data_IF_680912521178
#
_entry.id   IF_680912521178
#
_cell.length_a   1.000
_cell.length_b   1.000
_cell.length_c   1.000
_cell.angle_alpha   90.00
_cell.angle_beta   90.00
_cell.angle_gamma   90.00
#
_symmetry.space_group_name_H-M   'P 1'
#
loop_
_entity.id
_entity.type
_entity.pdbx_description
1 polymer ?
#
# COMPACT_ATOMS: atom_id res chain seq x y z
N UNK A 1 -18.49 5.63 3.79
CA UNK A 1 -19.42 6.16 4.50
C UNK A 1 -19.77 6.34 6.02
N UNK A 2 -20.65 5.21 6.92
CA UNK A 2 -20.81 5.69 7.58
C UNK A 2 -20.42 4.56 7.93
N UNK A 3 -19.84 3.65 7.70
CA UNK A 3 -19.00 2.16 8.47
C UNK A 3 -17.35 3.11 8.40
N UNK A 4 -16.95 4.26 7.70
CA UNK A 4 -15.74 4.78 7.70
C UNK A 4 -15.71 5.50 8.55
N UNK A 5 -16.71 6.39 9.17
CA UNK A 5 -16.73 7.33 10.22
C UNK A 5 -16.77 6.55 11.68
N UNK A 6 -17.57 5.66 11.69
CA UNK A 6 -16.97 4.61 12.92
C UNK A 6 -15.68 3.93 12.94
N UNK A 7 -15.20 3.53 11.69
CA UNK A 7 -13.89 3.16 11.97
C UNK A 7 -12.80 4.26 12.50
N UNK A 8 -12.60 5.58 11.77
CA UNK A 8 -12.20 6.22 12.12
C UNK A 8 -12.23 6.71 13.34
N UNK A 9 -13.54 6.82 14.21
CA UNK A 9 -14.16 6.88 15.80
C UNK A 9 -13.47 6.15 16.82
N UNK A 10 -13.72 5.04 16.34
CA UNK A 10 -13.09 3.76 16.85
C UNK A 10 -11.37 4.21 17.49
N UNK A 11 -10.55 4.09 15.90
CA UNK A 11 -8.99 4.38 16.44
C UNK A 11 -8.50 5.94 17.05
N UNK A 12 -9.62 6.80 17.07
CA UNK A 12 -9.68 7.98 17.59
C UNK A 12 -9.86 7.46 19.32
N UNK A 13 -11.17 7.06 19.42
CA UNK A 13 -10.92 6.33 21.13
C UNK A 13 -9.94 5.83 21.47
N UNK A 14 -9.44 4.91 20.85
CA UNK A 14 -8.41 3.59 21.19
C UNK A 14 -6.71 4.74 21.45
N UNK A 15 -6.72 6.08 20.73
CA UNK A 15 -5.65 6.71 20.82
C UNK A 15 -5.70 7.65 21.84
N UNK A 16 -7.04 8.06 21.78
CA UNK A 16 -7.31 8.58 23.81
C UNK A 16 -7.06 7.64 25.28
N UNK A 17 -7.49 6.57 24.71
CA UNK A 17 -7.67 5.76 25.67
C UNK A 17 -5.94 5.32 26.29
N UNK A 18 -5.00 4.97 24.95
CA UNK A 18 -3.94 4.85 25.54
C UNK A 18 -2.96 6.53 25.75
N UNK A 19 -3.11 7.27 25.21
CA UNK A 19 -3.16 8.74 25.87
C UNK A 19 -3.08 9.07 27.55
N UNK A 20 -4.33 8.49 28.01
CA UNK A 20 -4.19 8.52 29.27
C UNK A 20 -3.60 7.64 30.01
N UNK A 21 -3.50 6.17 29.08
CA UNK A 21 -2.83 5.51 29.87
C UNK A 21 -1.04 5.64 30.22
N UNK A 22 -0.81 6.62 29.32
CA UNK A 22 0.65 6.74 29.32
C UNK A 22 1.42 7.92 30.10
N UNK A 23 0.01 8.59 30.94
CA UNK A 23 0.08 9.83 31.73
C UNK A 23 1.25 9.56 32.64
N UNK A 24 1.14 8.36 33.56
CA UNK A 24 1.60 8.13 34.97
C UNK A 24 2.78 7.02 34.24
N UNK A 25 3.55 6.63 32.97
CA UNK A 25 4.64 5.95 32.99
C UNK A 25 6.04 6.67 32.70
N UNK A 26 7.19 5.81 32.73
CA UNK A 26 8.53 6.20 32.25
C UNK A 26 8.69 6.65 31.26
N UNK A 27 9.59 7.81 31.16
CA UNK A 27 9.75 8.34 30.21
C UNK A 27 9.98 7.30 27.99
N UNK A 28 10.81 6.64 28.52
CA UNK A 28 10.97 5.55 27.62
C UNK A 28 9.67 5.12 27.04
N UNK A 29 8.88 4.70 28.13
CA UNK A 29 7.31 4.17 27.62
C UNK A 29 6.16 4.86 26.90
N UNK A 30 6.72 5.92 27.50
CA UNK A 30 6.02 7.28 26.75
C UNK A 30 6.20 7.92 25.16
N UNK A 31 7.75 7.63 24.89
CA UNK A 31 7.91 7.93 23.64
C UNK A 31 7.59 6.49 22.61
N UNK A 32 7.76 5.70 23.05
CA UNK A 32 7.06 4.02 22.34
C UNK A 32 5.70 4.82 21.66
N UNK A 33 4.98 4.94 23.04
CA UNK A 33 3.91 4.95 23.23
C UNK A 33 3.43 5.62 22.65
N UNK A 34 4.06 6.87 22.45
CA UNK A 34 3.76 8.62 21.64
C UNK A 34 3.80 8.34 20.19
N UNK A 35 4.91 7.41 19.39
CA UNK A 35 5.13 7.14 18.04
C UNK A 35 4.20 6.26 17.56
N UNK A 36 3.26 5.19 18.79
CA UNK A 36 1.91 4.39 18.10
C UNK A 36 0.85 5.20 18.01
N UNK A 37 0.85 6.35 18.78
CA UNK A 37 -0.07 7.33 19.01
C UNK A 37 -0.34 8.11 17.21
N UNK A 38 1.01 8.42 16.90
CA UNK A 38 0.91 9.41 15.64
C UNK A 38 0.73 7.95 14.56
N UNK A 39 1.27 7.00 14.62
CA UNK A 39 0.57 6.13 13.27
C UNK A 39 -1.04 5.56 13.93
N UNK A 40 -1.37 5.64 15.11
CA UNK A 40 -3.08 5.58 14.87
C UNK A 40 -4.10 6.96 14.38
N UNK A 41 -3.17 8.11 14.48
CA UNK A 41 -3.95 9.35 14.00
C UNK A 41 -4.06 9.13 12.53
N UNK A 42 -2.67 8.87 12.27
CA UNK A 42 -2.52 9.23 10.75
C UNK A 42 -3.25 7.82 9.84
N UNK A 43 -3.36 6.85 10.63
CA UNK A 43 -4.54 5.92 10.35
C UNK A 43 -5.85 6.80 10.17
N UNK A 44 -6.32 7.49 11.28
CA UNK A 44 -7.59 7.76 11.20
C UNK A 44 -8.00 9.10 10.23
N UNK A 45 -7.10 9.71 10.45
CA UNK A 45 -6.82 10.49 9.13
C UNK A 45 -6.79 10.40 7.80
N UNK A 46 -6.21 9.25 7.48
CA UNK A 46 -6.65 8.40 6.09
C UNK A 46 -7.89 7.55 5.76
N UNK A 47 -8.68 7.20 7.08
CA UNK A 47 -9.78 6.42 6.63
C UNK A 47 -10.98 8.04 6.14
N UNK A 48 -10.63 8.90 7.05
CA UNK A 48 -11.25 10.49 7.12
C UNK A 48 -11.20 10.96 5.70
N UNK A 49 -9.99 10.81 5.27
CA UNK A 49 -9.76 11.17 3.61
C UNK A 49 -10.68 10.52 2.41
N UNK A 50 -10.60 9.41 2.95
CA UNK A 50 -11.17 8.65 2.05
C UNK A 50 -12.51 8.85 1.67
N UNK A 51 -13.31 9.53 3.07
CA UNK A 51 -14.74 9.66 2.83
C UNK A 51 -14.96 11.06 1.69
N UNK A 52 -13.63 12.20 2.01
CA UNK A 52 -13.85 13.09 1.08
C UNK A 52 -13.58 12.99 -0.07
N UNK A 53 -12.53 11.66 -0.57
CA UNK A 53 -11.94 11.50 -1.68
C UNK A 53 -12.38 10.00 -1.81
N UNK A 54 -13.32 9.56 -2.43
CA UNK A 54 -13.69 8.21 -2.64
C UNK A 54 -13.26 7.72 -3.78
N UNK A 55 -12.57 6.18 -3.43
CA UNK A 55 -12.08 5.64 -4.60
C UNK A 55 -11.04 5.73 -5.35
N UNK A 56 -9.89 6.39 -4.10
CA UNK A 56 -8.54 6.85 -4.76
C UNK A 56 -7.84 5.39 -4.23
N UNK A 57 -7.64 4.52 -5.02
CA UNK A 57 -6.74 3.22 -4.97
C UNK A 57 -5.80 3.52 -4.20
N UNK A 58 -4.40 4.80 -4.37
CA UNK A 58 -3.65 5.03 -3.06
C UNK A 58 -3.83 5.50 -1.91
N UNK A 59 -4.88 6.50 -1.65
CA UNK A 59 -5.31 6.97 -0.39
C UNK A 59 -5.75 5.02 0.72
N UNK A 60 -6.56 3.90 0.07
CA UNK A 60 -6.67 2.72 -0.18
C UNK A 60 -5.43 1.95 0.46
N UNK A 61 -4.46 2.09 -0.75
CA UNK A 61 -3.26 1.50 -0.26
C UNK A 61 -2.39 2.09 0.92
N UNK A 62 -2.37 3.42 0.96
CA UNK A 62 -1.90 4.38 2.44
C UNK A 62 -2.63 4.19 3.91
N UNK A 63 -3.78 3.25 3.64
CA UNK A 63 -4.18 2.91 4.75
C UNK A 63 -3.60 1.45 4.93
N UNK A 64 -3.47 0.48 3.77
CA UNK A 64 -2.90 -0.78 4.67
C UNK A 64 -1.53 -0.99 4.84
N UNK A 65 -0.92 0.79 3.94
CA UNK A 65 0.81 0.54 4.46
C UNK A 65 0.77 0.81 6.01
N UNK A 66 0.02 2.07 6.67
CA UNK A 66 -0.35 2.37 7.74
C UNK A 66 -0.20 1.28 9.31
N UNK A 67 -1.16 0.39 8.46
CA UNK A 67 -2.06 -0.96 9.48
C UNK A 67 -0.56 -1.46 9.36
N UNK A 68 -0.19 -1.86 8.57
CA UNK A 68 1.32 -2.85 8.71
C UNK A 68 2.25 -2.22 9.73
N UNK A 69 2.65 -0.84 9.24
CA UNK A 69 3.52 -0.19 10.14
C UNK A 69 2.68 0.01 12.04
N UNK A 70 1.64 0.14 11.97
CA UNK A 70 1.23 -0.12 13.09
C UNK A 70 0.98 -1.43 13.87
N UNK A 71 1.05 -2.27 13.06
CA UNK A 71 0.56 -3.51 14.00
C UNK A 71 2.50 -3.78 13.83
N UNK A 72 3.46 -4.31 13.24
CA UNK A 72 4.73 -4.41 13.25
C UNK A 72 5.44 -3.33 14.38
N UNK A 73 4.78 -1.64 14.68
CA UNK A 73 5.69 -1.21 15.49
C UNK A 73 4.82 -1.86 17.03
N UNK A 74 3.72 -2.39 17.06
CA UNK A 74 3.09 -2.69 18.14
C UNK A 74 3.80 -4.10 18.57
N UNK A 75 4.22 -5.08 17.70
CA UNK A 75 5.11 -6.13 18.27
C UNK A 75 6.25 -5.86 18.34
N UNK A 76 7.22 -4.98 17.91
CA UNK A 76 8.26 -3.92 18.42
C UNK A 76 8.50 -3.87 19.79
N UNK A 77 7.32 -3.18 19.93
CA UNK A 77 6.58 -2.58 21.08
C UNK A 77 6.99 -3.30 22.15
N UNK A 78 6.02 -4.89 21.75
CA UNK A 78 5.76 -5.96 22.88
C UNK A 78 7.01 -6.70 23.82
N UNK A 79 8.09 -6.71 22.47
CA UNK A 79 9.02 -7.19 22.40
C UNK A 79 10.25 -6.27 23.38
N UNK A 80 10.03 -4.92 23.51
CA UNK A 80 10.66 -4.51 23.87
C UNK A 80 10.28 -4.36 25.57
N UNK A 81 9.03 -4.30 25.99
CA UNK A 81 8.55 -3.84 27.14
C UNK A 81 8.14 -5.33 27.72
N UNK A 82 8.08 -6.67 27.35
CA UNK A 82 8.55 -8.06 27.86
C UNK A 82 9.32 -8.79 28.05
N UNK A 83 10.22 -8.41 27.34
CA UNK A 83 11.34 -8.68 27.21
C UNK A 83 11.73 -10.24 27.21
N UNK A 84 11.11 -10.99 26.07
CA UNK A 84 11.03 -12.19 26.26
C UNK A 84 12.16 -13.63 26.46
N UNK A 85 12.97 -12.75 26.06
CA UNK A 85 14.80 -13.41 26.17
C UNK A 85 14.93 -13.38 27.87
N UNK A 86 14.65 -12.60 28.62
CA UNK A 86 15.40 -11.90 29.74
C UNK A 86 17.02 -10.89 29.13
N UNK A 87 16.69 -9.96 28.41
CA UNK A 87 17.72 -9.23 27.80
C UNK A 87 18.13 -7.99 29.38
N UNK A 88 18.94 -7.43 28.76
CA UNK A 88 19.29 -5.78 29.89
C UNK A 88 17.81 -5.13 29.67
N UNK A 89 17.28 -4.38 30.62
CA UNK A 89 16.12 -3.49 30.96
C UNK A 89 16.92 -1.99 29.87
N UNK A 90 15.46 -1.89 29.17
CA UNK A 90 16.00 -0.61 28.46
C UNK A 90 16.30 0.47 29.43
N UNK A 91 17.31 1.05 29.36
CA UNK A 91 17.40 2.32 30.14
C UNK A 91 16.67 2.93 29.33
N UNK A 92 16.56 4.66 30.42
CA UNK A 92 16.10 6.03 29.52
C UNK A 92 17.39 6.53 28.92
N UNK A 93 18.36 5.81 28.51
CA UNK A 93 19.66 6.93 27.38
C UNK A 93 19.10 6.91 26.18
N UNK A 94 19.66 8.14 25.89
CA UNK A 94 18.99 8.92 24.52
C UNK A 94 19.38 7.72 23.05
N UNK A 95 20.65 7.06 23.76
CA UNK A 95 20.88 6.64 22.60
C UNK A 95 19.64 5.31 22.33
N UNK A 96 19.36 4.80 23.46
CA UNK A 96 18.50 3.84 22.49
C UNK A 96 16.82 4.48 22.44
N UNK A 97 16.48 5.65 22.69
CA UNK A 97 15.37 6.58 22.18
C UNK A 97 16.04 7.18 20.99
N UNK A 98 16.96 7.00 20.14
CA UNK A 98 17.78 7.73 18.84
C UNK A 98 17.40 5.77 18.08
N UNK A 99 17.76 4.69 18.76
CA UNK A 99 17.68 3.88 17.98
C UNK A 99 16.09 3.33 17.67
N UNK A 100 15.23 3.38 18.61
CA UNK A 100 13.90 3.80 18.86
C UNK A 100 13.29 4.62 17.63
N UNK A 101 13.58 5.57 17.66
CA UNK A 101 13.07 6.70 16.49
C UNK A 101 13.67 6.12 15.28
N UNK A 102 14.61 5.79 14.85
CA UNK A 102 15.43 5.38 13.38
C UNK A 102 14.70 3.88 13.35
N UNK A 103 14.30 2.77 14.24
CA UNK A 103 13.76 1.25 14.13
C UNK A 103 12.35 1.95 13.32
N UNK A 104 11.39 3.05 13.50
CA UNK A 104 10.21 3.09 13.31
C UNK A 104 10.13 3.63 11.94
N UNK A 105 10.95 4.66 11.97
CA UNK A 105 11.43 5.29 10.19
C UNK A 105 11.93 3.64 9.51
N UNK A 106 12.55 2.77 9.73
CA UNK A 106 12.89 1.64 8.85
C UNK A 106 10.89 1.21 8.54
N UNK A 107 10.59 0.62 9.80
CA UNK A 107 9.32 0.35 9.86
C UNK A 107 8.29 1.33 8.54
N UNK A 108 8.56 2.48 8.71
CA UNK A 108 7.75 3.26 7.70
C UNK A 108 8.24 3.28 6.15
N UNK A 109 9.63 3.33 6.22
CA UNK A 109 10.45 3.05 4.80
C UNK A 109 9.91 1.72 4.34
N UNK A 110 9.99 0.71 5.09
CA UNK A 110 9.61 -0.40 4.61
C UNK A 110 8.37 -0.56 4.10
N UNK A 111 7.38 -0.06 5.01
CA UNK A 111 5.78 -0.38 4.31
C UNK A 111 5.67 1.12 3.15
N UNK A 112 6.48 1.89 2.71
CA UNK A 112 6.78 3.05 1.71
C UNK A 112 7.58 1.88 0.68
N UNK A 113 8.20 1.03 0.84
CA UNK A 113 8.58 0.44 -0.41
C UNK A 113 7.61 -0.90 -0.42
N UNK A 114 7.21 -1.64 0.73
CA UNK A 114 6.11 -2.77 -0.03
C UNK A 114 4.66 -1.82 -0.97
N UNK A 115 4.68 -0.50 -0.36
CA UNK A 115 3.34 -0.05 -1.33
C UNK A 115 3.89 0.26 -2.96
N UNK A 116 5.11 0.87 -2.71
CA UNK A 116 5.57 0.97 -4.16
C UNK A 116 6.04 -0.58 -4.90
N UNK A 117 5.95 -1.39 -4.39
CA UNK A 117 6.47 -3.02 -5.18
C UNK A 117 4.99 -3.20 -5.69
N UNK A 118 4.02 -2.96 -5.04
CA UNK A 118 2.29 -3.66 -5.12
C UNK A 118 1.87 -2.27 -5.80
N UNK A 119 2.32 -0.94 -6.31
CA UNK A 119 2.06 -0.55 -7.39
C UNK A 119 2.50 -0.72 -8.54
N UNK A 120 3.52 -0.95 -8.25
CA UNK A 120 4.56 -1.14 -9.95
C UNK A 120 3.84 -2.34 -10.20
N UNK A 121 4.13 -3.74 -9.38
CA UNK A 121 3.09 -4.80 -9.79
C UNK A 121 2.14 -4.51 -10.43
N UNK A 122 0.94 -4.17 -10.01
CA UNK A 122 -0.54 -3.52 -10.22
C UNK A 122 -0.20 -3.40 -11.84
N UNK A 123 0.61 -2.15 -11.88
CA UNK A 123 0.63 -1.41 -13.04
C UNK A 123 1.57 -2.13 -14.19
N UNK A 124 2.07 -3.00 -13.94
CA UNK A 124 2.93 -4.01 -14.69
C UNK A 124 2.01 -4.80 -15.39
N UNK A 125 1.33 -5.45 -14.64
CA UNK A 125 0.30 -6.53 -14.96
C UNK A 125 -1.09 -6.04 -15.61
N UNK A 126 -1.12 -4.83 -14.97
CA UNK A 126 -2.14 -4.26 -16.25
C UNK A 126 -2.01 -4.07 -17.73
N UNK A 127 0.10 -3.19 -17.81
CA UNK A 127 0.23 -3.07 -18.80
C UNK A 127 0.23 -4.39 -19.62
N UNK A 128 0.86 -5.68 -19.14
CA UNK A 128 0.99 -7.13 -19.64
C UNK A 128 -0.16 -8.06 -20.07
N UNK A 129 -1.04 -7.39 -19.17
CA UNK A 129 -2.69 -8.16 -19.77
C UNK A 129 -3.00 -7.24 -20.56
N UNK A 130 -3.05 -5.95 -21.25
CA UNK A 130 -3.41 -5.27 -22.26
C UNK A 130 -2.30 -5.34 -23.72
N UNK A 131 -1.21 -5.85 -22.86
CA UNK A 131 -0.48 -6.40 -24.62
C UNK A 131 -0.53 -7.84 -25.06
N UNK A 132 -1.01 -8.45 -23.66
CA UNK A 132 -0.94 -9.99 -24.39
C UNK A 132 -2.66 -9.84 -24.91
N UNK A 133 -3.40 -9.37 -24.43
CA UNK A 133 -4.81 -9.08 -25.15
C UNK A 133 -5.13 -8.37 -26.64
N UNK A 134 -3.78 -7.36 -26.93
CA UNK A 134 -3.44 -6.99 -28.33
C UNK A 134 -2.72 -7.70 -29.24
N UNK A 135 -1.86 -8.80 -28.73
CA UNK A 135 -0.97 -9.30 -29.53
C UNK A 135 -2.37 -11.07 -30.40
N UNK A 136 -3.15 -11.32 -29.91
CA UNK A 136 -3.98 -12.08 -31.06
C UNK A 136 -4.86 -11.70 -31.89
N UNK A 137 -4.93 -10.22 -31.53
CA UNK A 137 -5.80 -9.87 -32.70
C UNK A 137 -4.94 -9.16 -34.24
N UNK A 138 -3.52 -8.77 -33.44
CA UNK A 138 -2.96 -8.64 -34.61
C UNK A 138 -2.44 -9.65 -35.43
N UNK A 139 -2.44 -11.03 -34.62
CA UNK A 139 -2.44 -12.06 -35.38
C UNK A 139 -3.27 -12.31 -36.75
N UNK A 140 -4.73 -12.16 -35.91
CA UNK A 140 -5.90 -12.99 -36.40
C UNK A 140 -5.80 -11.72 -38.21
N UNK A 141 -5.09 -10.16 -37.65
CA UNK A 141 -5.85 -9.33 -38.83
C UNK A 141 -4.78 -9.47 -39.84
N UNK A 142 -3.30 -9.32 -40.13
CA UNK A 142 -2.48 -9.97 -40.72
C UNK A 142 -2.86 -11.34 -41.41
N UNK A 143 -3.13 -12.87 -40.49
CA UNK A 143 -3.60 -13.50 -41.73
C UNK A 143 -4.92 -13.62 -42.70
N UNK A 144 -5.63 -12.26 -42.10
CA UNK A 144 -6.90 -12.30 -42.84
C UNK A 144 -6.30 -11.46 -44.61
N UNK A 145 -5.51 -10.69 -44.72
CA UNK A 145 -4.96 -10.21 -45.75
C UNK A 145 -4.06 -10.99 -46.16
N UNK A 146 -3.09 -11.73 -46.42
CA UNK A 146 -2.15 -12.76 -46.85
C UNK A 146 -3.07 -13.63 -47.81
N UNK A 147 -4.35 -13.90 -47.58
CA UNK A 147 -5.22 -14.82 -48.10
C UNK A 147 -6.15 -14.36 -49.45
N UNK A 148 -5.40 -13.56 -50.63
CA UNK A 148 -6.36 -13.91 -51.76
C UNK A 148 -5.56 -12.20 -52.30
N UNK A 149 -4.41 -12.87 -52.99
CA UNK A 149 -3.93 -11.73 -54.58
C UNK A 149 -4.45 -12.52 -55.90
N UNK A 150 -5.68 -13.57 -55.40
CA UNK A 150 -6.29 -13.62 -56.69
C UNK A 150 -7.73 -13.57 -57.75
N UNK A 151 -8.30 -12.83 -56.27
CA UNK A 151 -9.63 -12.06 -57.65
C UNK A 151 -9.05 -10.81 -57.97
N UNK A 152 -8.09 -10.11 -58.04
CA UNK A 152 -7.90 -9.26 -58.67
C UNK A 152 -7.74 -9.03 -60.41
N UNK A 153 -6.66 -10.61 -60.47
CA UNK A 153 -6.48 -11.25 -61.80
C UNK A 153 -7.65 -11.59 -62.36
N UNK A 154 -8.57 -11.33 -61.92
CA UNK A 154 -10.09 -11.99 -62.87
C UNK A 154 -10.62 -10.87 -63.73
N UNK A 155 -10.87 -9.63 -62.86
CA UNK A 155 -11.31 -8.76 -63.44
C UNK A 155 -10.20 -7.97 -64.76
N UNK A 156 -9.16 -8.21 -64.70
CA UNK A 156 -8.66 -7.14 -65.33
C UNK A 156 -8.82 -8.26 -67.32
N UNK A 157 -9.19 -9.42 -67.41
CA UNK A 157 -9.02 -9.96 -68.30
C UNK A 157 -10.12 -10.60 -69.06
N UNK A 158 -10.74 -10.00 -68.73
CA UNK A 158 -12.37 -9.82 -69.32
C UNK A 158 -12.90 -8.41 -69.97
N UNK A 159 -11.74 -7.44 -70.19
CA UNK A 159 -12.57 -6.04 -71.44
C UNK A 159 -11.41 -5.69 -72.62
N UNK A 160 -10.73 -6.98 -72.63
CA UNK A 160 -10.09 -6.56 -73.98
C UNK A 160 -10.45 -7.60 -75.25
N UNK A 161 -11.81 -8.21 -75.48
CA UNK A 161 -12.40 -9.03 -76.47
C UNK A 161 -13.54 -8.11 -76.77
N UNK A 162 -13.60 -7.14 -77.49
CA UNK A 162 -14.58 -6.90 -78.65
C UNK A 162 -13.72 -6.07 -79.90
#
# INVERSE_FOLDING_TARGET
GVAEVALSSVHLLAGFLFYYHILHRPLLDQHIHTLLLIAIFSGACSIMLEVFLRDNIILEMFRAGITIVQGTWFWQIGIVLFQPWGGRTWDEDHSNIMFLTMCFFWHWAAAVAILAINYTLAYCCIQQCQRHSREPYIGLGVRRQEGDPSSQTAFLNGSDEE
#
